data_IF_198853238245
#
_entry.id   IF_198853238245
#
_cell.length_a   1.000
_cell.length_b   1.000
_cell.length_c   1.000
_cell.angle_alpha   90.00
_cell.angle_beta   90.00
_cell.angle_gamma   90.00
#
_symmetry.space_group_name_H-M   'P 1'
#
loop_
_entity.id
_entity.type
_entity.pdbx_description
1 polymer ?
#
# COMPACT_ATOMS: atom_id res chain seq x y z
N UNK A 1 20.81 10.56 0.57
CA UNK A 1 20.43 9.58 -0.29
C UNK A 1 19.10 9.71 0.67
N UNK A 2 18.20 9.43 -0.03
CA UNK A 2 16.33 9.08 0.68
C UNK A 2 16.18 7.71 1.36
N UNK A 3 16.41 7.43 2.61
CA UNK A 3 15.41 6.30 3.26
C UNK A 3 14.57 6.10 3.06
N UNK A 4 13.42 6.19 2.31
CA UNK A 4 12.45 6.13 1.81
C UNK A 4 12.78 5.18 0.49
N UNK A 5 13.28 5.62 -0.17
CA UNK A 5 13.67 5.33 -1.97
C UNK A 5 14.28 4.18 -1.49
N UNK A 6 15.28 3.80 -0.97
CA UNK A 6 16.02 2.61 -0.40
C UNK A 6 15.13 1.68 0.28
N UNK A 7 14.15 2.09 1.46
CA UNK A 7 12.97 0.87 1.33
C UNK A 7 12.43 0.76 0.59
N UNK A 8 11.55 1.77 -0.39
CA UNK A 8 10.83 0.61 -1.12
C UNK A 8 11.61 -0.04 -2.13
N UNK A 9 12.79 0.34 -2.37
CA UNK A 9 13.32 -0.57 -3.27
C UNK A 9 13.64 -2.07 -2.75
N UNK A 10 14.16 -2.29 -1.56
CA UNK A 10 14.05 -3.07 -0.66
C UNK A 10 12.88 -4.34 -0.58
N UNK A 11 11.82 -3.17 -0.30
CA UNK A 11 10.64 -4.31 -0.39
C UNK A 11 10.37 -4.65 -2.10
N UNK A 12 10.20 -4.15 -2.86
CA UNK A 12 10.03 -4.52 -4.36
C UNK A 12 11.05 -5.72 -4.73
N UNK A 13 12.30 -5.50 -4.19
CA UNK A 13 13.30 -6.49 -4.20
C UNK A 13 13.41 -8.06 -3.54
N UNK A 14 12.76 -7.41 -2.17
CA UNK A 14 12.72 -8.80 -1.32
C UNK A 14 11.09 -9.59 -1.32
N UNK A 15 10.16 -9.18 -2.45
CA UNK A 15 9.13 -9.33 -2.36
C UNK A 15 8.55 -9.86 -3.83
N UNK A 16 9.53 -9.34 -4.87
CA UNK A 16 9.58 -9.79 -6.14
C UNK A 16 8.43 -9.12 -6.92
N UNK A 17 8.22 -7.89 -6.60
CA UNK A 17 6.50 -7.27 -6.62
C UNK A 17 7.47 -5.63 -7.28
N UNK A 18 6.57 -4.69 -8.07
CA UNK A 18 6.80 -3.28 -8.25
C UNK A 18 5.55 -2.63 -8.03
N UNK A 19 6.23 -1.54 -7.85
CA UNK A 19 4.59 -0.62 -6.83
C UNK A 19 4.94 0.26 -8.80
N UNK A 20 3.46 0.24 -8.70
CA UNK A 20 3.30 1.62 -9.45
C UNK A 20 3.82 3.00 -9.11
N UNK A 21 4.17 3.15 -10.41
CA UNK A 21 4.50 5.11 -10.51
C UNK A 21 4.24 6.06 -9.54
N UNK A 22 3.14 6.23 -10.21
CA UNK A 22 2.09 7.09 -9.41
C UNK A 22 2.00 6.93 -7.83
N UNK A 23 2.17 5.70 -7.37
CA UNK A 23 1.90 5.33 -5.84
C UNK A 23 3.20 5.54 -5.27
N UNK A 24 4.48 5.22 -6.14
CA UNK A 24 5.85 5.20 -5.39
C UNK A 24 6.07 6.98 -5.29
N UNK A 25 5.79 7.56 -5.94
CA UNK A 25 6.15 8.90 -6.03
C UNK A 25 5.19 9.74 -5.16
N UNK A 26 3.96 8.92 -4.44
CA UNK A 26 2.90 9.59 -3.39
C UNK A 26 3.55 9.51 -2.12
N UNK A 27 4.47 7.99 -1.90
CA UNK A 27 4.90 7.82 -0.78
C UNK A 27 6.01 8.40 -0.18
N UNK A 28 7.31 8.56 -1.55
CA UNK A 28 7.86 9.47 -1.36
C UNK A 28 8.04 11.14 -1.17
N UNK A 29 6.82 11.44 -1.79
CA UNK A 29 6.74 12.76 -1.89
C UNK A 29 6.11 13.14 -0.69
N UNK A 30 4.84 12.72 -0.57
CA UNK A 30 3.46 13.27 -0.07
C UNK A 30 3.51 12.68 1.40
N UNK A 31 3.53 11.17 1.37
CA UNK A 31 3.11 10.48 2.52
C UNK A 31 4.32 10.44 3.65
N UNK A 32 5.53 10.01 3.06
CA UNK A 32 6.69 10.22 3.94
C UNK A 32 6.62 9.05 4.69
N UNK A 33 7.31 10.30 6.07
CA UNK A 33 6.99 9.04 7.54
C UNK A 33 5.80 9.48 8.35
N UNK A 34 4.90 9.92 7.43
CA UNK A 34 3.52 10.27 8.59
C UNK A 34 3.42 9.13 9.35
N UNK A 35 2.61 9.54 10.64
CA UNK A 35 2.13 8.54 11.34
C UNK A 35 0.76 8.12 11.07
N UNK A 36 0.04 9.39 10.33
CA UNK A 36 -1.05 8.94 10.14
C UNK A 36 -1.41 9.87 8.68
N UNK A 37 -1.12 9.54 6.94
CA UNK A 37 -1.38 10.23 6.23
C UNK A 37 -3.15 10.28 6.27
N UNK A 38 -3.77 11.06 6.15
CA UNK A 38 -5.18 11.12 6.22
C UNK A 38 -5.62 11.41 4.19
N UNK A 39 -6.24 10.91 3.53
CA UNK A 39 -6.88 11.54 2.62
C UNK A 39 -8.35 11.53 1.98
N UNK A 40 -9.31 12.37 1.48
CA UNK A 40 -10.40 12.41 1.37
C UNK A 40 -11.51 11.94 0.28
N UNK A 41 -11.79 10.99 0.15
CA UNK A 41 -12.03 10.87 -1.24
C UNK A 41 -13.14 11.75 -1.51
N UNK A 42 -14.09 11.36 -3.02
CA UNK A 42 -15.43 11.98 -3.39
C UNK A 42 -16.60 12.01 -2.58
N UNK A 43 -16.66 11.21 -1.82
CA UNK A 43 -17.64 11.28 -1.29
C UNK A 43 -17.54 11.37 0.65
N UNK A 44 -16.32 12.38 0.57
CA UNK A 44 -16.21 12.61 1.87
C UNK A 44 -16.04 11.84 3.37
N UNK A 45 -15.11 10.78 2.57
CA UNK A 45 -14.89 9.15 3.53
C UNK A 45 -13.20 9.71 3.47
N UNK A 46 -13.00 9.27 4.91
CA UNK A 46 -11.43 9.82 5.14
C UNK A 46 -10.94 8.28 5.29
N UNK A 47 -9.44 7.97 4.51
CA UNK A 47 -8.85 7.10 4.92
C UNK A 47 -7.55 7.22 4.66
N UNK A 48 -6.54 6.25 5.64
CA UNK A 48 -5.38 5.98 6.00
C UNK A 48 -4.27 5.53 4.89
N UNK A 49 -3.41 6.15 4.56
CA UNK A 49 -2.20 5.55 3.81
C UNK A 49 -1.14 5.50 4.59
N UNK A 50 -0.40 4.16 4.82
CA UNK A 50 0.68 3.66 5.39
C UNK A 50 1.59 4.85 5.03
N UNK A 51 2.52 4.68 6.11
CA UNK A 51 3.72 5.71 5.43
C UNK A 51 4.97 3.77 5.17
N UNK A 52 5.94 4.62 4.90
CA UNK A 52 7.38 3.35 4.41
C UNK A 52 7.46 1.86 5.60
N UNK A 53 7.35 2.69 6.40
CA UNK A 53 8.03 1.82 7.50
C UNK A 53 6.45 1.10 8.32
N UNK A 54 5.35 1.03 8.11
CA UNK A 54 4.52 0.51 8.46
C UNK A 54 4.19 -0.60 7.22
N UNK A 55 4.39 -0.18 6.20
CA UNK A 55 3.82 -0.84 5.26
C UNK A 55 3.98 -3.10 5.26
N UNK A 56 5.06 -3.22 5.34
CA UNK A 56 5.40 -4.94 5.64
C UNK A 56 4.74 -4.84 7.06
N UNK A 57 5.01 -4.50 7.72
CA UNK A 57 4.24 -4.94 9.12
C UNK A 57 2.59 -4.76 8.58
N UNK A 58 2.10 -3.80 8.01
CA UNK A 58 0.78 -3.90 8.11
C UNK A 58 0.10 -5.27 6.83
N UNK A 59 1.08 -5.30 6.36
CA UNK A 59 0.98 -6.86 5.32
C UNK A 59 1.04 -7.82 5.80
N UNK A 60 2.05 -8.26 6.64
CA UNK A 60 2.34 -9.47 7.28
C UNK A 60 1.28 -9.81 8.41
N UNK A 61 0.13 -8.54 8.96
CA UNK A 61 -0.18 -8.92 10.58
C UNK A 61 -1.48 -9.14 9.58
N UNK A 62 -1.82 -8.45 8.52
CA UNK A 62 -3.57 -9.24 7.51
C UNK A 62 -2.84 -10.52 6.46
N UNK A 63 -1.44 -11.14 6.75
CA UNK A 63 -1.01 -11.65 5.75
C UNK A 63 -1.94 -12.23 4.10
N UNK A 64 -1.81 -10.83 3.57
CA UNK A 64 -2.37 -10.29 2.40
C UNK A 64 -1.61 -10.97 1.38
N UNK A 65 -0.31 -11.39 1.54
CA UNK A 65 0.49 -11.85 0.34
C UNK A 65 0.37 -13.45 0.29
N UNK A 66 -0.29 -14.33 1.23
CA UNK A 66 -0.73 -15.57 1.34
C UNK A 66 -2.17 -15.94 0.32
N UNK A 67 -3.08 -14.55 0.29
CA UNK A 67 -3.82 -14.90 0.42
C UNK A 67 -4.60 -14.31 -0.92
N UNK A 68 -4.03 -12.89 -1.48
CA UNK A 68 -3.83 -12.24 -2.51
C UNK A 68 -2.02 -11.88 -3.32
N UNK A 69 -1.58 -12.34 -3.63
CA UNK A 69 -0.23 -12.30 -3.98
C UNK A 69 -0.01 -11.07 -4.84
N UNK A 70 -0.67 -11.07 -5.96
CA UNK A 70 -0.55 -9.65 -6.39
C UNK A 70 -1.06 -8.46 -6.19
N UNK A 71 -1.87 -8.14 -4.94
CA UNK A 71 -2.16 -7.13 -4.44
C UNK A 71 -1.37 -6.51 -2.97
N UNK A 72 -1.23 -5.59 -2.28
CA UNK A 72 -0.31 -4.98 -1.80
C UNK A 72 -1.37 -3.65 -0.88
N UNK A 73 -1.52 -4.02 0.07
CA UNK A 73 -2.24 -3.46 1.74
C UNK A 73 -1.34 -1.83 1.69
N UNK A 74 -2.03 -0.55 1.04
CA UNK A 74 -1.13 0.16 1.14
C UNK A 74 -2.34 1.22 2.36
N UNK A 75 -3.39 0.98 2.69
CA UNK A 75 -3.99 1.56 3.85
C UNK A 75 -5.57 1.19 3.73
N UNK A 76 -6.46 2.07 5.46
CA UNK A 76 -7.23 1.30 5.45
C UNK A 76 -7.99 2.65 6.42
N UNK A 77 -9.91 2.04 6.45
CA UNK A 77 -10.78 2.65 7.18
C UNK A 77 -11.32 1.64 7.93
N UNK A 78 -10.96 1.32 9.22
CA UNK A 78 -11.76 0.36 9.67
C UNK A 78 -11.04 -0.71 9.33
N UNK A 79 -12.51 -1.44 9.44
CA UNK A 79 -12.03 -2.57 8.50
C UNK A 79 -12.01 -3.23 7.11
N UNK A 80 -11.90 -1.64 6.34
CA UNK A 80 -12.06 -1.37 4.92
C UNK A 80 -10.19 -1.45 4.75
N UNK A 81 -9.75 -2.45 3.98
CA UNK A 81 -8.57 -2.31 3.00
C UNK A 81 -7.93 -1.85 1.94
N UNK A 82 -7.21 -0.85 1.71
CA UNK A 82 -7.18 -0.28 -0.12
C UNK A 82 -5.71 -0.70 0.04
N UNK A 83 -6.17 -1.40 -1.46
CA UNK A 83 -5.03 -2.13 -2.25
C UNK A 83 -4.32 -1.61 -3.11
N UNK A 84 -3.58 -2.11 -4.02
CA UNK A 84 -2.41 -1.51 -5.37
C UNK A 84 -2.41 -3.15 -6.08
N UNK A 85 -2.42 -3.31 -7.24
CA UNK A 85 -2.10 -4.48 -7.78
C UNK A 85 -0.45 -3.95 -8.05
N UNK A 86 0.39 -5.03 -7.55
CA UNK A 86 2.05 -5.38 -7.48
C UNK A 86 2.12 -6.50 -8.64
N UNK A 87 1.35 -7.14 -9.50
CA UNK A 87 1.70 -8.22 -9.76
C UNK A 87 2.14 -7.75 -11.52
N UNK A 88 2.94 -8.83 -11.90
CA UNK A 88 3.80 -8.32 -13.72
C UNK A 88 2.80 -7.96 -14.81
N UNK A 89 1.81 -8.53 -14.25
CA UNK A 89 0.70 -8.63 -15.75
C UNK A 89 0.24 -7.48 -16.40
N UNK A 90 0.12 -6.29 -15.63
CA UNK A 90 0.03 -4.56 -15.83
C UNK A 90 -0.02 -4.38 -15.07
N UNK A 91 0.26 -2.58 -15.44
CA UNK A 91 0.66 -1.94 -14.67
C UNK A 91 -0.65 -1.40 -14.29
N UNK A 92 -1.00 -0.90 -12.86
CA UNK A 92 -1.96 0.09 -12.87
C UNK A 92 -2.47 0.80 -11.93
N UNK A 93 -2.85 2.00 -11.81
CA UNK A 93 -2.48 2.93 -10.72
C UNK A 93 -4.08 2.96 -9.69
N UNK A 94 -5.01 2.11 -9.81
CA UNK A 94 -6.10 1.37 -9.44
C UNK A 94 -6.18 1.08 -7.97
N UNK A 95 -6.94 1.61 -7.16
CA UNK A 95 -7.04 1.40 -5.42
C UNK A 95 -7.84 1.34 -5.73
N UNK A 96 -8.01 -0.23 -4.77
CA UNK A 96 -9.22 -1.13 -4.82
C UNK A 96 -9.41 -1.10 -3.34
N UNK A 97 -10.83 -1.16 -2.56
CA UNK A 97 -11.14 -1.53 -1.91
C UNK A 97 -11.61 -3.19 -1.28
N UNK A 98 -11.17 -3.80 -0.20
CA UNK A 98 -11.71 -4.87 -0.01
C UNK A 98 -11.93 -5.26 1.90
N UNK A 99 -13.10 -5.51 1.99
CA UNK A 99 -13.36 -5.75 4.07
C UNK A 99 -11.92 -6.73 3.94
N UNK A 100 -11.37 -6.60 5.06
CA UNK A 100 -10.23 -7.29 5.56
C UNK A 100 -10.53 -8.25 6.09
N UNK A 101 -11.76 -8.25 6.99
CA UNK A 101 -12.48 -9.36 7.86
C UNK A 101 -12.71 -10.32 6.23
N UNK A 102 -12.92 -10.08 5.04
CA UNK A 102 -13.72 -11.03 3.92
C UNK A 102 -12.18 -11.30 3.27
N UNK A 103 -11.13 -11.77 3.69
CA UNK A 103 -9.71 -12.06 3.16
C UNK A 103 -9.61 -13.32 3.62
N UNK A 104 -9.28 -14.35 3.14
CA UNK A 104 -9.39 -15.65 3.54
C UNK A 104 -10.21 -16.62 3.98
#
# INVERSE_FOLDING_TARGET
MNKIIEYINKIEFDMSIKFPPVYKRFLIEEIKDSEAYEITNKKHEILYLYNYSDLIERNETYDIQRVEPDYFLIGQDGDLGYFIYVGSAKESDTIFSIDLGALG
#
